data_IF_770773305509
#
_entry.id   IF_770773305509
#
_cell.length_a   1.000
_cell.length_b   1.000
_cell.length_c   1.000
_cell.angle_alpha   90.00
_cell.angle_beta   90.00
_cell.angle_gamma   90.00
#
_symmetry.space_group_name_H-M   'P 1'
#
loop_
_entity.id
_entity.type
_entity.pdbx_description
1 polymer ?
#
# COMPACT_ATOMS: atom_id res chain seq x y z
N UNK A 1 -22.25 7.85 10.43
CA UNK A 1 -20.47 7.76 10.10
C UNK A 1 -20.86 9.24 10.50
N UNK A 2 -19.44 8.77 11.11
CA UNK A 2 -18.36 10.35 11.85
C UNK A 2 -17.50 10.43 10.52
N UNK A 3 -17.84 12.20 10.54
CA UNK A 3 -16.46 12.12 9.51
C UNK A 3 -15.27 12.93 10.32
N UNK A 4 -13.96 12.60 9.85
CA UNK A 4 -12.61 12.65 9.96
C UNK A 4 -12.32 13.30 8.87
N UNK A 5 -11.50 14.69 9.22
CA UNK A 5 -11.01 15.31 8.44
C UNK A 5 -9.22 14.46 8.31
N UNK A 6 -8.49 14.77 6.86
CA UNK A 6 -7.19 14.63 7.04
C UNK A 6 -6.77 15.53 6.35
N UNK A 7 -5.57 16.20 6.79
CA UNK A 7 -5.11 17.22 5.86
C UNK A 7 -4.10 16.43 4.54
N UNK A 8 -4.00 16.88 3.28
CA UNK A 8 -3.62 16.14 2.58
C UNK A 8 -2.89 17.33 0.95
N UNK A 9 -1.87 17.49 0.77
CA UNK A 9 -1.89 18.64 -0.58
C UNK A 9 -2.54 18.52 -1.47
N UNK A 10 -2.57 19.57 -2.04
CA UNK A 10 -3.46 19.81 -3.32
C UNK A 10 -2.74 18.83 -4.16
N UNK A 11 -1.60 18.61 -4.35
CA UNK A 11 -0.89 17.59 -5.77
C UNK A 11 -1.83 16.09 -5.61
N UNK A 12 -1.21 16.10 -3.87
CA UNK A 12 -2.29 14.69 -3.67
C UNK A 12 -3.50 13.81 -4.11
N UNK A 13 -4.48 15.15 -3.86
CA UNK A 13 -5.94 15.06 -3.83
C UNK A 13 -6.16 15.39 -5.64
N UNK A 14 -5.14 15.33 -6.28
CA UNK A 14 -4.94 15.74 -7.71
C UNK A 14 -5.01 14.47 -8.26
N UNK A 15 -3.72 13.99 -7.78
CA UNK A 15 -3.88 12.38 -7.95
C UNK A 15 -5.01 11.64 -7.54
N UNK A 16 -5.41 11.83 -6.38
CA UNK A 16 -6.66 10.80 -5.84
C UNK A 16 -8.00 10.76 -6.96
N UNK A 17 -8.09 12.78 -7.38
CA UNK A 17 -9.46 12.91 -8.51
C UNK A 17 -8.71 11.94 -9.75
N UNK A 18 -7.65 11.58 -10.06
CA UNK A 18 -7.50 11.25 -11.63
C UNK A 18 -7.68 9.00 -11.32
N UNK A 19 -7.82 8.95 -10.23
CA UNK A 19 -7.55 7.49 -9.83
C UNK A 19 -9.27 7.05 -9.84
N UNK A 20 -10.65 8.35 -9.31
CA UNK A 20 -11.79 7.71 -9.40
C UNK A 20 -12.14 7.27 -10.45
N UNK A 21 -12.83 6.47 -10.65
CA UNK A 21 -13.70 4.75 -11.57
C UNK A 21 -15.04 5.98 -11.96
N UNK A 22 -15.39 6.67 -11.29
CA UNK A 22 -16.39 7.29 -11.98
C UNK A 22 -16.80 8.76 -11.43
N UNK A 23 -17.39 9.79 -11.54
CA UNK A 23 -17.65 11.00 -10.69
C UNK A 23 -18.62 11.11 -9.52
N UNK A 24 -19.07 10.31 -9.53
CA UNK A 24 -19.88 9.80 -8.11
C UNK A 24 -18.80 9.08 -7.16
N UNK A 25 -17.53 8.12 -7.03
CA UNK A 25 -16.78 8.14 -6.29
C UNK A 25 -16.45 8.94 -5.67
N UNK A 26 -16.45 8.57 -4.30
CA UNK A 26 -15.81 9.18 -2.95
C UNK A 26 -14.53 8.87 -2.39
N UNK A 27 -14.22 10.20 -2.22
CA UNK A 27 -12.52 10.03 -1.79
C UNK A 27 -11.99 9.20 -0.65
N UNK A 28 -13.28 8.59 0.05
CA UNK A 28 -12.70 7.83 0.97
C UNK A 28 -13.58 6.21 0.39
N UNK A 29 -14.43 6.04 -0.47
CA UNK A 29 -14.24 5.02 -1.10
C UNK A 29 -13.27 4.19 -1.81
N UNK A 30 -12.57 5.80 -2.54
CA UNK A 30 -11.22 5.40 -3.59
C UNK A 30 -10.16 4.94 -2.56
N UNK A 31 -10.07 5.46 -1.13
CA UNK A 31 -9.19 5.56 -0.29
C UNK A 31 -9.13 4.00 0.33
N UNK A 32 -10.70 3.20 0.89
CA UNK A 32 -10.78 2.13 1.15
C UNK A 32 -10.55 1.14 0.19
N UNK A 33 -10.84 1.36 -1.43
CA UNK A 33 -10.57 0.43 -2.37
C UNK A 33 -8.92 0.43 -2.52
N UNK A 34 -8.15 1.42 -2.11
CA UNK A 34 -6.79 0.97 -2.28
C UNK A 34 -5.85 -0.10 -1.01
N UNK A 35 -6.99 0.48 0.25
CA UNK A 35 -6.03 -0.01 1.42
C UNK A 35 -6.89 -1.88 1.41
N UNK A 36 -7.67 -2.18 0.77
CA UNK A 36 -8.04 -3.35 0.15
C UNK A 36 -6.85 -4.16 -0.64
N UNK A 37 -6.50 -3.17 -1.36
CA UNK A 37 -5.00 -4.24 -1.87
C UNK A 37 -4.05 -4.66 -0.94
N UNK A 38 -3.80 -4.15 0.28
CA UNK A 38 -3.18 -4.56 1.69
C UNK A 38 -4.07 -5.93 2.46
N UNK A 39 -3.26 -6.92 1.71
CA UNK A 39 -3.97 -8.01 2.29
C UNK A 39 -3.92 -8.01 4.16
N UNK A 40 -5.23 -8.66 4.62
CA UNK A 40 -4.94 -8.77 6.30
C UNK A 40 -4.88 -10.07 6.91
N UNK A 41 -3.98 -10.95 5.84
CA UNK A 41 -3.72 -12.18 6.46
C UNK A 41 -3.68 -13.31 4.88
N UNK A 42 -3.49 -14.86 4.99
CA UNK A 42 -3.46 -15.79 4.51
C UNK A 42 -4.23 -16.81 4.84
N UNK A 43 -3.67 -18.09 4.38
CA UNK A 43 -4.15 -19.42 5.06
C UNK A 43 -3.52 -19.76 6.31
N UNK A 44 -2.78 -18.85 6.55
CA UNK A 44 -1.90 -19.32 7.95
C UNK A 44 -2.82 -18.24 9.14
N UNK A 45 -3.53 -17.15 8.75
CA UNK A 45 -4.16 -16.40 9.42
C UNK A 45 -3.73 -14.42 9.29
N UNK A 46 -4.38 -13.85 10.45
CA UNK A 46 -4.11 -12.36 9.65
C UNK A 46 -2.78 -11.66 10.37
N UNK A 47 -2.46 -11.21 9.68
CA UNK A 47 -0.88 -10.80 9.73
C UNK A 47 -1.03 -9.69 10.55
N UNK A 48 0.21 -9.47 11.58
CA UNK A 48 0.26 -8.27 12.48
C UNK A 48 0.35 -6.92 11.73
N UNK A 49 0.32 -5.46 12.18
CA UNK A 49 0.83 -4.39 11.87
C UNK A 49 1.99 -4.26 11.37
N UNK A 50 2.78 -4.77 11.64
CA UNK A 50 4.18 -4.28 11.45
C UNK A 50 4.18 -5.27 10.25
N UNK A 51 3.97 -6.45 9.93
CA UNK A 51 4.26 -7.03 8.72
C UNK A 51 3.29 -6.94 7.40
N UNK A 52 2.43 -6.29 7.82
CA UNK A 52 1.56 -4.99 6.54
C UNK A 52 2.06 -3.99 6.75
N UNK A 53 2.81 -3.32 6.99
CA UNK A 53 3.62 -2.35 7.06
C UNK A 53 4.54 -2.46 6.26
N UNK A 54 5.43 -3.54 6.67
CA UNK A 54 6.67 -3.74 6.07
C UNK A 54 6.44 -4.79 4.44
N UNK A 55 5.31 -5.38 4.54
CA UNK A 55 4.62 -6.15 2.93
C UNK A 55 4.52 -4.60 1.93
N UNK A 56 3.69 -3.14 2.61
CA UNK A 56 3.14 -2.13 2.10
C UNK A 56 4.94 -1.84 1.54
N UNK A 57 5.59 -1.43 2.17
CA UNK A 57 6.83 -0.94 1.87
C UNK A 57 7.80 -1.89 1.32
N UNK A 58 7.97 -3.22 1.22
CA UNK A 58 8.14 -4.21 -0.22
C UNK A 58 7.75 -3.87 -1.37
N UNK A 59 6.30 -3.78 -1.42
CA UNK A 59 5.54 -3.74 -2.84
C UNK A 59 6.09 -2.37 -2.90
N UNK A 60 6.34 -1.03 -2.31
CA UNK A 60 6.86 0.24 -2.87
C UNK A 60 8.36 -0.19 -3.51
N UNK A 61 9.14 -1.03 -2.77
CA UNK A 61 10.73 -1.21 -2.89
C UNK A 61 10.75 -1.92 -4.19
N UNK A 62 10.14 -2.86 -4.71
CA UNK A 62 9.83 -3.29 -5.89
C UNK A 62 9.65 -2.67 -6.92
N UNK A 63 8.19 -1.38 -6.87
CA UNK A 63 7.96 -0.49 -7.64
C UNK A 63 8.41 0.30 -8.16
N UNK A 64 9.49 0.76 -6.69
CA UNK A 64 10.66 1.44 -7.63
C UNK A 64 11.93 1.37 -7.67
N UNK A 65 12.40 0.12 -8.20
CA UNK A 65 13.77 -1.00 -8.28
C UNK A 65 14.68 -1.13 -7.04
N UNK A 66 13.88 -0.64 -6.47
CA UNK A 66 14.66 -0.99 -5.45
C UNK A 66 14.51 -2.51 -4.81
N UNK A 67 15.66 -3.60 -5.30
CA UNK A 67 15.36 -4.72 -5.12
C UNK A 67 17.03 -5.18 -4.70
N UNK A 68 17.38 -6.50 -4.21
CA UNK A 68 18.69 -6.42 -4.27
C UNK A 68 18.21 -8.10 -5.31
N UNK A 69 19.73 -8.14 -5.88
CA UNK A 69 20.01 -9.32 -6.44
C UNK A 69 20.22 -10.71 -6.02
N UNK A 70 20.04 -12.37 -6.30
CA UNK A 70 19.40 -12.69 -5.85
C UNK A 70 20.75 -13.74 -4.93
N UNK A 71 21.49 -13.41 -5.54
CA UNK A 71 23.06 -14.32 -4.74
C UNK A 71 23.75 -12.75 -3.83
N UNK A 72 23.14 -11.99 -4.03
CA UNK A 72 23.14 -11.42 -2.59
C UNK A 72 22.60 -11.37 -1.83
N UNK A 73 21.12 -11.86 -1.73
CA UNK A 73 20.34 -12.57 -1.03
C UNK A 73 20.84 -13.30 -0.57
N UNK A 74 21.28 -14.39 -1.24
CA UNK A 74 21.98 -15.88 -0.58
C UNK A 74 23.09 -15.51 0.42
N UNK A 75 23.94 -14.41 0.23
CA UNK A 75 25.05 -14.02 0.72
C UNK A 75 24.59 -13.46 1.97
N UNK A 76 23.80 -12.34 2.09
CA UNK A 76 23.41 -12.23 3.50
C UNK A 76 22.80 -13.14 4.36
N UNK A 77 22.00 -13.96 4.12
CA UNK A 77 20.95 -15.11 4.63
C UNK A 77 22.34 -16.26 5.09
N UNK A 78 23.41 -16.57 4.61
CA UNK A 78 24.62 -17.31 4.83
C UNK A 78 23.73 -18.67 3.82
N UNK A 79 22.97 -18.81 2.58
CA UNK A 79 22.81 -19.50 2.25
C UNK A 79 23.70 -19.97 0.46
#
# INVERSE_FOLDING_TARGET
MSVTTIQITAATRQKLARLKSSSGETYDGLINKLLSLVPEGDEEGRYTHAFRVGLLQARLDVKEGRVLPHEEVKRRLGL
#
